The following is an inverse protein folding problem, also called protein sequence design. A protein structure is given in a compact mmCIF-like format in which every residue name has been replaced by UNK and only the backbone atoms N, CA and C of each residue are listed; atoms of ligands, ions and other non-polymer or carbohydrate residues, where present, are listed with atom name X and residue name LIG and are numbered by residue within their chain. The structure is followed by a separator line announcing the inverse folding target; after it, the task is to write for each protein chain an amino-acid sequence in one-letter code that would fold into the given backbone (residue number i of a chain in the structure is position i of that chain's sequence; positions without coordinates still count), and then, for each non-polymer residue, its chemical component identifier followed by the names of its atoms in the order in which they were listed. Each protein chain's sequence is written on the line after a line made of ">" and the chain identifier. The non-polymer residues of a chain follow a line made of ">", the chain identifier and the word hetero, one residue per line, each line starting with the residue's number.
data_IF_412317102850
#
_entry.id   IF_412317102850
#
_cell.length_a   1.000
_cell.length_b   1.000
_cell.length_c   1.000
_cell.angle_alpha   90.00
_cell.angle_beta   90.00
_cell.angle_gamma   90.00
#
_symmetry.space_group_name_H-M   'P 1'
#
loop_
_entity.id
_entity.type
_entity.pdbx_description
1 polymer ?
#
# COMPACT_ATOMS: atom_id res chain seq x y z
N UNK A 1 -5.38 -15.06 -10.31
CA UNK A 1 -6.19 -13.89 -9.11
C UNK A 1 -5.59 -14.24 -8.35
N UNK A 2 -4.29 -13.63 -7.91
CA UNK A 2 -3.77 -14.42 -6.57
C UNK A 2 -4.18 -12.80 -5.26
N UNK A 3 -4.87 -13.69 -4.76
CA UNK A 3 -5.44 -13.30 -3.11
C UNK A 3 -4.24 -13.21 -1.70
N UNK A 4 -4.08 -12.30 -1.33
CA UNK A 4 -3.52 -11.73 -0.65
C UNK A 4 -1.86 -11.96 -0.35
N UNK A 5 -1.43 -10.74 -0.20
CA UNK A 5 -0.19 -10.30 0.31
C UNK A 5 -0.20 -9.02 0.92
N UNK A 6 -0.15 -9.24 2.34
CA UNK A 6 0.13 -7.87 2.88
C UNK A 6 1.51 -7.38 2.50
N UNK A 7 1.45 -6.15 1.49
CA UNK A 7 3.18 -5.23 1.57
C UNK A 7 4.21 -5.80 0.69
N UNK A 8 3.11 -6.56 -0.63
CA UNK A 8 3.83 -6.59 -1.88
C UNK A 8 3.07 -5.75 -3.11
N UNK A 9 3.43 -5.01 -3.31
CA UNK A 9 4.13 -4.60 -4.96
C UNK A 9 2.73 -5.67 -5.64
N UNK A 10 1.76 -4.71 -5.98
CA UNK A 10 0.86 -4.90 -7.16
C UNK A 10 1.65 -4.57 -8.97
N UNK A 11 1.28 -5.93 -9.40
CA UNK A 11 1.50 -5.71 -11.24
C UNK A 11 0.07 -5.26 -11.43
N UNK A 12 0.53 -3.98 -12.57
CA UNK A 12 -0.71 -2.95 -12.76
C UNK A 12 -1.16 -4.09 -14.48
N UNK A 13 -1.68 -3.96 -14.72
CA UNK A 13 -1.91 -4.45 -16.34
C UNK A 13 -1.23 -4.04 -17.28
N UNK A 14 -0.11 -3.02 -17.05
CA UNK A 14 1.00 -2.53 -18.16
C UNK A 14 2.26 -2.95 -17.46
N UNK A 15 2.73 -3.62 -16.20
CA UNK A 15 3.38 -3.86 -15.50
C UNK A 15 3.95 -3.08 -14.55
N UNK A 16 2.86 -1.91 -14.28
CA UNK A 16 3.18 -0.98 -13.15
C UNK A 16 3.34 -1.83 -12.03
N UNK A 17 4.16 -1.54 -11.11
CA UNK A 17 4.46 -1.56 -9.92
C UNK A 17 3.57 -0.71 -8.71
N UNK A 18 2.42 -1.00 -8.46
CA UNK A 18 2.22 -0.08 -7.22
C UNK A 18 2.10 -0.49 -5.79
N UNK A 19 2.09 0.39 -5.02
CA UNK A 19 2.49 -0.41 -3.12
C UNK A 19 3.27 0.81 -2.65
N UNK A 20 2.65 0.36 -1.40
CA UNK A 20 2.79 1.05 0.33
C UNK A 20 4.35 0.40 0.11
N UNK A 21 5.67 0.87 0.53
CA UNK A 21 6.96 0.29 1.10
C UNK A 21 6.18 0.22 3.04
N UNK A 22 5.68 -0.89 3.19
CA UNK A 22 4.90 -0.59 4.97
C UNK A 22 6.32 -0.76 5.63
N UNK A 23 7.64 -1.29 5.55
CA UNK A 23 8.68 -1.37 6.31
C UNK A 23 9.05 0.27 6.74
N UNK A 24 9.51 0.54 5.41
CA UNK A 24 9.73 2.02 5.13
C UNK A 24 8.92 2.65 6.29
N UNK A 25 7.72 3.20 6.05
CA UNK A 25 6.42 3.87 6.63
C UNK A 25 6.54 3.16 7.93
N UNK A 26 6.55 1.84 8.75
CA UNK A 26 6.66 1.80 9.98
C UNK A 26 7.70 2.35 10.78
N UNK A 27 9.12 2.78 9.77
CA UNK A 27 10.49 3.10 10.39
C UNK A 27 10.04 4.46 10.43
N UNK A 28 9.66 5.47 9.63
CA UNK A 28 9.12 6.79 9.22
C UNK A 28 8.69 6.90 10.70
N UNK A 29 6.88 6.25 10.93
CA UNK A 29 5.95 5.98 11.69
C UNK A 29 6.23 6.38 13.31
N UNK A 30 7.32 5.25 13.26
CA UNK A 30 8.08 5.21 14.81
C UNK A 30 9.48 6.39 15.22
N UNK A 31 9.66 7.11 14.27
CA UNK A 31 10.77 8.68 14.08
C UNK A 31 9.76 9.77 14.74
N UNK A 32 8.81 9.84 13.85
CA UNK A 32 7.29 10.30 14.28
C UNK A 32 6.34 10.59 15.39
N UNK A 33 6.93 9.39 16.05
CA UNK A 33 6.05 9.21 17.40
C UNK A 33 4.61 8.95 17.23
N UNK A 34 4.44 8.12 16.24
CA UNK A 34 3.04 7.39 15.98
C UNK A 34 3.14 6.22 16.68
N UNK A 35 1.73 5.41 17.02
CA UNK A 35 1.76 4.58 17.43
C UNK A 35 1.85 3.31 16.40
N UNK A 36 2.88 2.56 16.91
CA UNK A 36 3.62 1.22 15.28
C UNK A 36 2.49 0.35 15.33
N UNK A 37 1.80 0.32 16.40
CA UNK A 37 0.66 -1.00 16.42
C UNK A 37 -0.73 -0.75 15.95
N UNK A 38 -0.94 0.09 16.15
CA UNK A 38 -1.91 0.87 15.55
C UNK A 38 -1.85 1.46 14.05
N UNK A 39 -0.43 1.54 13.51
CA UNK A 39 -0.10 1.81 11.89
C UNK A 39 -0.47 0.56 11.14
N UNK A 40 0.66 -0.51 11.77
CA UNK A 40 0.68 -1.65 11.05
C UNK A 40 -0.49 -2.67 11.34
N UNK A 41 -1.68 -1.89 11.84
CA UNK A 41 -3.06 -2.51 11.76
C UNK A 41 -3.78 -1.47 10.40
N UNK A 42 -3.58 -0.15 10.52
CA UNK A 42 -4.29 0.72 9.28
C UNK A 42 -3.71 0.68 7.85
N UNK A 43 -2.44 1.00 7.68
CA UNK A 43 -1.11 0.56 6.59
C UNK A 43 -1.91 -0.17 5.26
N UNK A 44 -2.47 -1.78 5.87
CA UNK A 44 -2.90 -2.55 4.78
C UNK A 44 -3.74 -2.06 4.41
N UNK A 45 -4.94 -1.12 4.80
CA UNK A 45 -6.01 -0.56 4.56
C UNK A 45 -6.06 0.25 3.49
N UNK A 46 -5.00 1.54 4.12
CA UNK A 46 -4.13 2.11 3.36
C UNK A 46 -3.89 2.06 1.95
N UNK A 47 -2.91 1.16 1.62
CA UNK A 47 -2.24 0.38 0.72
C UNK A 47 -3.42 -0.34 -0.21
N UNK A 48 -4.57 -0.89 0.21
CA UNK A 48 -5.72 -1.54 -0.80
C UNK A 48 -6.13 -0.68 -1.48
N UNK A 49 -6.75 0.92 -0.60
CA UNK A 49 -7.54 1.88 -0.97
C UNK A 49 -6.81 2.81 -1.84
N UNK A 50 -5.50 2.96 -2.16
CA UNK A 50 -4.68 3.45 -2.45
C UNK A 50 -4.77 2.73 -4.12
N UNK A 51 -4.08 1.48 -4.22
CA UNK A 51 -4.37 0.72 -5.24
C UNK A 51 -5.33 0.60 -5.93
N UNK A 52 -6.69 0.42 -5.39
CA UNK A 52 -7.68 0.57 -5.88
C UNK A 52 -8.56 1.96 -6.76
N UNK A 53 -7.42 3.10 -5.89
CA UNK A 53 -7.69 4.28 -6.80
C UNK A 53 -7.15 4.68 -7.90
N UNK A 54 -5.65 4.32 -7.76
CA UNK A 54 -4.83 4.28 -8.49
C UNK A 54 -4.94 3.42 -9.96
N UNK A 55 -5.74 2.20 -9.57
CA UNK A 55 -6.56 1.83 -11.01
C UNK A 55 -7.88 2.27 -11.85
N UNK A 56 -8.35 2.68 -10.91
CA UNK A 56 -9.45 3.79 -11.31
C UNK A 56 -9.19 4.96 -12.25
N UNK A 57 -7.58 5.48 -12.15
CA UNK A 57 -7.17 6.20 -12.73
C UNK A 57 -6.65 6.35 -13.95
N UNK A 58 -5.90 4.69 -13.85
CA UNK A 58 -5.68 4.09 -14.98
C UNK A 58 -6.38 3.76 -16.34
N UNK A 59 -7.62 3.55 -16.00
CA UNK A 59 -8.79 3.21 -17.08
C UNK A 59 -9.56 4.39 -17.27
N UNK A 60 -9.43 5.74 -16.66
CA UNK A 60 -9.79 6.88 -16.99
C UNK A 60 -9.07 7.75 -17.81
N UNK A 61 -7.55 6.83 -18.41
CA UNK A 61 -6.74 7.87 -19.22
C UNK A 61 -6.22 6.85 -20.60
#
# INVERSE_FOLDING_TARGET
>A
MLAGSLGTIRLGPRGGITGLDLPALLIQAQALGYDQSLLARLLPFAERGMVIGSAKVQTET
#
